data_IF_822060231307
#
_entry.id   IF_822060231307
#
_cell.length_a   1.000
_cell.length_b   1.000
_cell.length_c   1.000
_cell.angle_alpha   90.00
_cell.angle_beta   90.00
_cell.angle_gamma   90.00
#
_symmetry.space_group_name_H-M   'P 1'
#
loop_
_entity.id
_entity.type
_entity.pdbx_description
1 polymer ?
#
# COMPACT_ATOMS: atom_id res chain seq x y z
N UNK A 1 -26.24 10.07 -10.10
CA UNK A 1 -25.34 10.32 -8.96
C UNK A 1 -25.93 10.97 -7.76
N UNK A 2 -25.54 10.51 -6.35
CA UNK A 2 -26.03 10.97 -5.06
C UNK A 2 -26.04 12.56 -4.71
N UNK A 3 -26.39 13.76 -4.74
CA UNK A 3 -25.77 14.83 -4.75
C UNK A 3 -26.16 15.14 -2.98
N UNK A 4 -24.71 14.69 -2.33
CA UNK A 4 -24.91 14.90 -1.39
C UNK A 4 -24.92 15.91 -0.40
N UNK A 5 -25.95 16.62 0.21
CA UNK A 5 -25.99 17.82 1.22
C UNK A 5 -25.66 17.23 2.60
N UNK A 6 -26.74 18.41 3.31
CA UNK A 6 -26.29 18.10 5.36
C UNK A 6 -27.46 17.15 5.27
N UNK A 7 -28.47 17.57 4.79
CA UNK A 7 -29.89 16.55 5.08
C UNK A 7 -29.58 15.28 4.49
N UNK A 8 -29.41 15.31 3.28
CA UNK A 8 -29.59 13.84 2.76
C UNK A 8 -27.72 12.96 3.25
N UNK A 9 -26.89 13.56 4.00
CA UNK A 9 -25.77 13.39 4.69
C UNK A 9 -26.45 12.41 6.42
N UNK A 10 -27.21 13.24 6.96
CA UNK A 10 -28.17 13.09 7.84
C UNK A 10 -28.89 12.44 8.06
N UNK A 11 -29.65 12.28 7.08
CA UNK A 11 -30.89 11.18 7.04
C UNK A 11 -29.96 9.76 6.80
N UNK A 12 -28.62 9.59 6.38
CA UNK A 12 -28.15 8.30 5.96
C UNK A 12 -27.91 7.92 7.64
N UNK A 13 -27.31 8.83 8.50
CA UNK A 13 -27.16 8.51 9.97
C UNK A 13 -28.28 8.31 10.93
N UNK A 14 -29.29 8.58 10.61
CA UNK A 14 -30.36 7.91 11.07
C UNK A 14 -30.89 6.83 10.71
N UNK A 15 -31.13 6.52 9.43
CA UNK A 15 -30.78 5.46 8.69
C UNK A 15 -30.18 4.28 9.38
N UNK A 16 -29.04 4.15 10.18
CA UNK A 16 -28.15 3.34 10.42
C UNK A 16 -28.20 3.73 11.77
N UNK A 17 -28.72 4.19 12.29
CA UNK A 17 -28.66 4.16 14.25
C UNK A 17 -27.88 5.06 14.74
N UNK A 18 -26.80 5.74 13.88
CA UNK A 18 -25.66 6.39 14.34
C UNK A 18 -26.51 8.15 14.93
N UNK A 19 -26.21 8.28 16.23
CA UNK A 19 -27.00 9.36 16.52
C UNK A 19 -25.92 10.62 16.97
N UNK A 20 -25.42 10.97 15.83
CA UNK A 20 -24.84 12.19 15.73
C UNK A 20 -25.08 13.02 14.29
N UNK A 21 -25.02 13.57 14.50
CA UNK A 21 -25.67 15.92 13.49
C UNK A 21 -24.35 16.31 13.08
N UNK A 22 -24.08 15.71 11.42
CA UNK A 22 -23.44 16.26 10.50
C UNK A 22 -23.75 17.59 10.42
N UNK A 23 -23.18 18.93 10.34
CA UNK A 23 -23.01 20.03 10.57
C UNK A 23 -22.23 20.37 9.11
N UNK A 24 -21.07 20.01 8.63
CA UNK A 24 -20.25 20.60 8.08
C UNK A 24 -19.65 19.14 7.32
N UNK A 25 -19.32 19.66 5.68
CA UNK A 25 -18.46 18.28 5.30
C UNK A 25 -17.54 19.14 4.16
N UNK A 26 -16.44 18.82 3.55
CA UNK A 26 -15.59 19.19 2.71
C UNK A 26 -15.29 17.71 1.85
N UNK A 27 -14.98 17.85 0.20
CA UNK A 27 -15.21 17.00 -0.66
C UNK A 27 -13.19 16.95 -0.30
N UNK A 28 -12.40 15.70 -0.51
CA UNK A 28 -11.38 15.33 -0.46
C UNK A 28 -11.23 14.69 -2.20
N UNK A 29 -9.57 15.25 -2.39
CA UNK A 29 -8.77 14.55 -3.52
C UNK A 29 -8.96 13.28 -3.15
N UNK A 30 -9.22 12.04 -3.80
CA UNK A 30 -8.45 10.46 -3.23
C UNK A 30 -8.96 9.65 -4.80
N UNK A 31 -10.08 9.51 -5.18
CA UNK A 31 -11.10 8.86 -6.00
C UNK A 31 -10.55 9.03 -7.56
N UNK A 32 -10.41 8.11 -8.15
CA UNK A 32 -10.22 8.22 -9.95
C UNK A 32 -11.33 8.36 -10.31
N UNK A 33 -12.71 8.15 -9.43
CA UNK A 33 -14.33 7.77 -10.03
C UNK A 33 -15.27 8.00 -8.80
N UNK A 34 -14.75 7.83 -7.55
CA UNK A 34 -15.89 8.09 -6.43
C UNK A 34 -15.79 9.82 -5.85
N UNK A 35 -16.71 9.79 -4.69
CA UNK A 35 -16.29 10.64 -3.64
C UNK A 35 -15.80 10.18 -2.50
N UNK A 36 -15.25 11.03 -1.89
CA UNK A 36 -14.52 10.88 -0.68
C UNK A 36 -14.73 12.68 0.51
N UNK A 37 -15.90 12.34 1.27
CA UNK A 37 -15.80 13.46 2.28
C UNK A 37 -15.91 13.21 3.33
N UNK A 38 -15.16 14.18 4.15
CA UNK A 38 -14.37 14.46 5.18
C UNK A 38 -15.87 15.44 6.39
N UNK A 39 -16.33 14.57 6.62
CA UNK A 39 -17.68 15.20 7.70
C UNK A 39 -17.24 15.56 9.17
N UNK A 40 -18.01 16.42 9.25
CA UNK A 40 -17.80 17.03 10.72
C UNK A 40 -19.41 17.25 11.07
N UNK A 41 -19.18 16.81 12.69
CA UNK A 41 -21.07 16.63 13.49
C UNK A 41 -20.77 17.78 14.23
N UNK A 42 -21.85 18.10 15.04
CA UNK A 42 -22.21 18.99 15.94
C UNK A 42 -20.99 18.92 17.04
N UNK A 43 -20.97 17.26 17.45
CA UNK A 43 -19.67 17.51 18.70
C UNK A 43 -17.95 17.38 18.09
N UNK A 44 -17.95 17.86 17.43
CA UNK A 44 -16.49 17.99 17.00
C UNK A 44 -16.26 16.42 16.36
N UNK A 45 -16.89 15.28 16.07
CA UNK A 45 -16.29 13.75 15.57
C UNK A 45 -16.23 14.40 14.26
N UNK A 46 -15.14 13.78 13.55
CA UNK A 46 -15.06 13.46 12.33
C UNK A 46 -15.24 12.12 11.92
N UNK A 47 -15.76 11.89 10.30
CA UNK A 47 -15.85 10.61 10.04
C UNK A 47 -15.53 11.30 7.87
N UNK A 48 -15.13 9.80 7.55
CA UNK A 48 -15.67 9.84 6.16
C UNK A 48 -15.90 9.30 5.83
N UNK A 49 -16.84 9.96 4.89
CA UNK A 49 -17.65 9.23 3.70
C UNK A 49 -16.95 8.80 2.50
N UNK A 50 -17.26 7.70 1.84
CA UNK A 50 -16.94 7.36 0.68
C UNK A 50 -17.92 6.29 -0.09
N UNK A 51 -17.86 7.15 -1.80
CA UNK A 51 -18.59 6.54 -2.24
C UNK A 51 -18.32 5.79 -3.70
N UNK A 52 -18.15 5.15 -4.32
CA UNK A 52 -17.34 4.21 -5.63
C UNK A 52 -18.58 3.51 -6.07
N UNK A 53 -17.68 2.54 -7.05
CA UNK A 53 -18.59 1.55 -7.53
C UNK A 53 -19.05 0.54 -6.50
N UNK A 54 -20.08 -0.54 -6.35
CA UNK A 54 -20.68 -1.41 -5.55
C UNK A 54 -19.18 -2.41 -5.57
N UNK A 55 -18.30 -2.92 -6.46
CA UNK A 55 -16.82 -3.62 -6.31
C UNK A 55 -15.86 -3.01 -4.95
N UNK A 56 -15.78 -1.54 -5.83
CA UNK A 56 -14.70 -0.89 -4.63
C UNK A 56 -15.07 -0.77 -3.38
N UNK A 57 -16.34 -0.63 -3.46
CA UNK A 57 -16.90 -0.18 -1.99
C UNK A 57 -16.96 -1.97 -1.07
N UNK A 58 -17.23 -2.82 -1.91
CA UNK A 58 -17.45 -4.41 -1.10
C UNK A 58 -15.84 -4.93 -0.71
N UNK A 59 -14.74 -4.44 -2.01
CA UNK A 59 -13.49 -4.97 -1.40
C UNK A 59 -12.69 -4.18 -0.23
N UNK A 60 -13.00 -2.90 -0.06
CA UNK A 60 -12.44 -2.09 0.40
C UNK A 60 -12.87 -2.04 2.29
N UNK A 61 -14.34 -2.26 2.04
CA UNK A 61 -15.19 -2.73 3.31
C UNK A 61 -14.84 -4.06 3.83
N UNK A 62 -14.54 -5.28 2.92
CA UNK A 62 -13.84 -6.73 3.14
C UNK A 62 -12.50 -6.62 3.87
N UNK A 63 -11.89 -5.81 2.90
CA UNK A 63 -10.51 -6.01 4.19
C UNK A 63 -10.80 -5.04 5.21
N UNK A 64 -10.86 -3.73 5.50
CA UNK A 64 -11.26 -3.42 6.83
C UNK A 64 -11.82 -3.94 7.82
N UNK A 65 -13.29 -4.86 7.07
CA UNK A 65 -13.70 -5.74 8.28
C UNK A 65 -13.16 -6.74 8.84
N UNK A 66 -11.84 -7.55 7.76
CA UNK A 66 -11.26 -8.42 8.33
C UNK A 66 -10.50 -8.38 9.40
N UNK A 67 -9.97 -6.88 9.03
CA UNK A 67 -9.18 -6.45 10.13
C UNK A 67 -9.30 -5.32 10.91
N UNK A 68 -10.40 -5.43 11.40
CA UNK A 68 -11.08 -4.57 12.43
C UNK A 68 -10.93 -4.13 13.62
N UNK A 69 -9.69 -5.01 13.73
CA UNK A 69 -8.96 -5.18 15.38
C UNK A 69 -7.65 -4.28 15.00
N UNK A 70 -7.33 -3.82 14.21
CA UNK A 70 -5.99 -3.01 13.41
C UNK A 70 -6.17 -1.63 14.22
N UNK A 71 -5.10 -1.24 14.84
CA UNK A 71 -5.18 0.08 15.34
C UNK A 71 -4.55 1.01 14.49
N UNK A 72 -4.00 0.48 13.23
CA UNK A 72 -3.71 1.64 12.03
C UNK A 72 -4.76 1.54 11.43
N UNK A 73 -5.81 0.98 10.60
CA UNK A 73 -6.77 0.80 10.06
C UNK A 73 -8.15 1.82 10.10
N UNK A 74 -8.46 2.41 9.41
CA UNK A 74 -9.79 3.24 9.70
C UNK A 74 -10.99 1.94 10.18
N UNK A 75 -11.79 2.70 10.84
CA UNK A 75 -12.78 1.32 11.81
C UNK A 75 -14.31 1.65 10.43
N UNK A 76 -15.22 0.87 9.45
CA UNK A 76 -16.22 0.69 9.21
C UNK A 76 -17.32 0.99 10.08
N UNK A 77 -18.15 2.00 10.52
CA UNK A 77 -19.44 2.52 11.13
C UNK A 77 -21.12 2.08 10.62
N UNK A 78 -21.00 2.16 9.28
CA UNK A 78 -21.99 1.56 8.43
C UNK A 78 -21.30 1.38 7.05
N UNK A 79 -22.16 0.61 6.24
CA UNK A 79 -22.13 0.25 4.87
C UNK A 79 -23.51 0.02 4.28
N UNK A 80 -24.24 0.54 3.05
CA UNK A 80 -25.16 0.74 2.27
C UNK A 80 -25.49 -0.39 1.81
N UNK A 81 -26.11 -0.91 2.19
CA UNK A 81 -27.18 -2.16 1.65
C UNK A 81 -26.45 -2.58 0.34
N UNK A 82 -26.77 -1.48 -0.41
CA UNK A 82 -26.31 -1.40 -2.05
C UNK A 82 -24.83 -1.16 -2.38
N UNK A 83 -24.37 -1.41 -1.68
CA UNK A 83 -22.60 -0.94 -1.32
C UNK A 83 -22.24 -0.10 -2.30
N UNK A 84 -23.26 1.40 -2.46
CA UNK A 84 -22.94 1.94 -3.43
C UNK A 84 -22.06 3.17 -2.43
N UNK A 85 -21.88 3.36 -0.95
CA UNK A 85 -21.28 4.03 0.28
C UNK A 85 -21.05 3.36 1.25
N UNK A 86 -19.73 3.62 1.85
CA UNK A 86 -19.31 3.65 3.63
C UNK A 86 -19.26 4.34 4.05
N UNK A 87 -18.96 4.64 5.69
CA UNK A 87 -18.58 5.24 6.17
C UNK A 87 -17.78 5.15 7.60
N UNK A 88 -16.40 5.25 7.63
CA UNK A 88 -15.40 5.03 8.65
C UNK A 88 -15.36 6.53 9.45
N UNK A 89 -14.45 6.14 10.61
CA UNK A 89 -13.87 6.63 11.39
C UNK A 89 -12.69 7.46 10.91
N UNK A 90 -12.69 8.99 10.77
CA UNK A 90 -11.57 9.49 10.43
C UNK A 90 -10.29 9.34 11.31
N UNK A 91 -9.07 9.51 10.76
CA UNK A 91 -7.64 9.15 11.70
C UNK A 91 -7.29 11.06 11.55
N UNK A 92 -7.15 11.45 12.66
CA UNK A 92 -6.62 13.07 12.76
C UNK A 92 -5.01 12.72 13.24
N UNK A 93 -4.90 13.18 11.67
CA UNK A 93 -3.03 13.00 11.33
C UNK A 93 -3.00 13.99 10.00
N UNK A 94 -1.52 14.18 9.49
CA UNK A 94 -1.35 14.37 8.40
C UNK A 94 -0.54 13.55 7.74
N UNK A 95 -1.00 13.42 6.23
CA UNK A 95 -0.52 12.37 5.26
C UNK A 95 1.02 12.86 4.86
N UNK A 96 1.66 11.78 4.41
CA UNK A 96 3.07 11.67 3.49
C UNK A 96 3.77 12.70 4.68
N UNK A 97 4.37 13.75 4.35
CA UNK A 97 4.84 14.53 5.62
C UNK A 97 4.98 14.15 7.19
N UNK A 98 5.92 15.04 7.67
CA UNK A 98 5.98 15.35 9.44
C UNK A 98 6.20 13.61 9.82
N UNK A 99 6.61 12.96 9.10
CA UNK A 99 7.40 11.56 9.34
C UNK A 99 8.55 11.46 10.40
N UNK A 100 8.66 10.46 11.11
CA UNK A 100 10.11 9.83 11.69
C UNK A 100 10.78 9.09 10.70
N UNK A 101 11.90 9.23 11.06
CA UNK A 101 13.01 7.69 10.13
C UNK A 101 12.25 6.65 9.58
N UNK A 102 12.57 6.29 8.73
CA UNK A 102 12.14 5.12 8.10
C UNK A 102 11.46 4.01 8.86
N UNK A 103 12.74 3.79 9.46
CA UNK A 103 13.03 2.15 10.75
C UNK A 103 11.45 2.62 11.56
N UNK A 104 11.52 3.88 12.11
CA UNK A 104 10.61 4.03 13.30
C UNK A 104 9.15 3.98 12.82
N UNK A 105 8.69 4.14 11.62
CA UNK A 105 6.90 4.13 11.50
C UNK A 105 7.07 2.53 10.49
N UNK A 106 8.15 1.96 9.62
CA UNK A 106 8.48 0.77 9.42
C UNK A 106 8.56 -0.40 10.55
N UNK A 107 8.49 -0.18 11.75
CA UNK A 107 8.82 -0.73 12.61
C UNK A 107 7.27 -1.25 13.21
N UNK A 108 6.31 0.34 13.09
CA UNK A 108 5.47 0.81 13.14
C UNK A 108 4.33 -0.37 12.47
N UNK A 109 4.35 -0.39 11.53
CA UNK A 109 3.72 -0.72 10.11
C UNK A 109 3.61 -2.22 10.09
N UNK A 110 5.08 -2.70 10.11
CA UNK A 110 5.05 -4.45 10.23
C UNK A 110 4.28 -4.55 11.81
N UNK A 111 4.48 -4.10 13.04
CA UNK A 111 3.59 -4.35 14.28
C UNK A 111 2.53 -4.67 13.73
N UNK A 112 1.58 -3.39 13.82
CA UNK A 112 0.45 -2.97 13.88
C UNK A 112 -0.56 -3.44 12.69
N UNK A 113 0.21 -3.62 11.36
CA UNK A 113 -0.83 -4.10 10.29
C UNK A 113 -0.02 -5.15 9.57
N UNK A 114 0.95 -5.45 9.29
CA UNK A 114 1.31 -6.71 8.40
C UNK A 114 1.70 -7.79 9.43
N UNK A 115 1.84 -8.17 10.67
CA UNK A 115 1.82 -9.09 11.20
C UNK A 115 0.40 -9.19 11.98
N UNK A 116 -0.43 -8.67 11.19
CA UNK A 116 -1.97 -8.76 11.38
C UNK A 116 -2.94 -9.76 10.36
N UNK A 117 -2.23 -9.17 8.93
CA UNK A 117 -2.49 -9.91 8.12
C UNK A 117 -3.11 -11.66 8.02
N UNK A 118 -4.15 -12.48 7.43
CA UNK A 118 -4.73 -13.63 7.87
C UNK A 118 -4.56 -14.17 6.32
N UNK A 119 -3.67 -15.43 6.48
CA UNK A 119 -3.91 -15.96 5.05
C UNK A 119 -4.94 -16.50 4.44
N UNK A 120 -5.03 -15.80 3.15
CA UNK A 120 -6.79 -15.93 1.94
C UNK A 120 -6.43 -17.37 1.87
N UNK A 121 -8.10 -17.84 2.31
CA UNK A 121 -8.60 -19.10 2.15
C UNK A 121 -9.48 -18.94 0.75
N UNK A 122 -9.39 -18.16 0.04
CA UNK A 122 -10.03 -18.10 -1.51
C UNK A 122 -9.58 -18.45 -2.61
N UNK A 123 -10.21 -18.17 -4.03
CA UNK A 123 -9.51 -18.76 -4.98
C UNK A 123 -8.07 -18.95 -5.25
N UNK A 124 -7.52 -19.52 -5.90
CA UNK A 124 -5.92 -19.46 -6.06
C UNK A 124 -5.44 -18.73 -7.08
N UNK A 125 -5.82 -17.78 -6.77
CA UNK A 125 -5.63 -16.02 -7.59
C UNK A 125 -4.50 -15.28 -6.89
N UNK A 126 -3.70 -14.19 -7.55
CA UNK A 126 -2.66 -13.23 -7.06
C UNK A 126 -3.32 -12.07 -7.44
N UNK A 127 -2.93 -10.72 -7.09
CA UNK A 127 -2.71 -9.64 -7.48
C UNK A 127 -3.98 -9.17 -7.04
N UNK A 128 -4.85 -7.82 -7.61
CA UNK A 128 -5.47 -7.18 -7.30
C UNK A 128 -7.02 -7.96 -7.30
N UNK A 129 -8.01 -8.10 -6.78
CA UNK A 129 -9.13 -8.65 -6.81
C UNK A 129 -9.88 -8.45 -7.45
N UNK A 130 -10.06 -7.10 -8.30
CA UNK A 130 -10.60 -6.87 -9.19
C UNK A 130 -9.93 -7.72 -10.84
N UNK A 131 -9.17 -7.65 -10.75
CA UNK A 131 -8.20 -8.00 -11.63
C UNK A 131 -7.14 -9.08 -11.73
N UNK A 132 -7.31 -10.05 -11.11
CA UNK A 132 -7.08 -11.50 -10.80
C UNK A 132 -6.06 -11.81 -11.49
N UNK A 133 -4.94 -12.43 -10.89
CA UNK A 133 -3.67 -13.19 -12.15
C UNK A 133 -3.62 -14.50 -11.61
N UNK A 134 -3.07 -15.19 -12.73
CA UNK A 134 -2.84 -17.16 -12.66
C UNK A 134 -2.11 -17.03 -11.83
N UNK A 135 -0.66 -15.89 -12.11
CA UNK A 135 0.48 -16.58 -11.16
C UNK A 135 1.25 -15.21 -10.57
N UNK A 136 2.19 -15.20 -10.22
CA UNK A 136 2.62 -14.12 -8.79
C UNK A 136 4.03 -13.44 -10.05
N UNK A 137 4.51 -14.34 -10.97
CA UNK A 137 5.25 -13.78 -11.88
C UNK A 137 3.98 -12.68 -12.85
N UNK A 138 3.00 -13.14 -12.99
CA UNK A 138 2.02 -12.10 -14.36
C UNK A 138 1.66 -10.80 -13.79
N UNK A 139 1.21 -10.25 -12.09
CA UNK A 139 1.10 -9.61 -11.82
C UNK A 139 2.59 -8.65 -12.00
N UNK A 140 4.05 -9.25 -11.11
CA UNK A 140 4.93 -8.51 -11.59
C UNK A 140 5.52 -8.15 -12.56
N UNK A 141 4.88 -8.94 -13.69
CA UNK A 141 5.77 -8.39 -15.35
C UNK A 141 5.07 -7.43 -15.34
N UNK A 142 3.92 -7.76 -15.02
CA UNK A 142 2.94 -5.78 -16.14
C UNK A 142 3.15 -5.04 -15.32
N UNK A 143 3.72 -5.19 -13.90
CA UNK A 143 4.46 -3.27 -12.73
C UNK A 143 5.87 -3.47 -13.71
N UNK A 144 6.67 -4.33 -14.24
CA UNK A 144 7.77 -3.99 -14.41
C UNK A 144 7.46 -3.43 -16.36
N UNK A 145 6.99 -3.89 -16.90
CA UNK A 145 6.06 -3.35 -18.17
C UNK A 145 5.99 -1.79 -18.24
N UNK A 146 5.24 -1.53 -17.47
CA UNK A 146 4.61 -0.21 -16.92
C UNK A 146 5.71 0.87 -16.28
N UNK A 147 6.66 0.09 -15.66
CA UNK A 147 7.59 1.03 -15.08
C UNK A 147 8.57 1.17 -16.39
N UNK A 148 8.78 0.56 -17.04
CA UNK A 148 9.84 0.31 -18.64
C UNK A 148 9.09 1.51 -19.38
N UNK A 149 7.83 1.63 -19.51
CA UNK A 149 7.27 2.47 -20.45
C UNK A 149 7.28 4.00 -19.35
N UNK A 150 7.43 3.93 -18.45
CA UNK A 150 7.30 5.48 -17.95
C UNK A 150 8.78 5.81 -17.67
N UNK A 151 9.83 5.02 -17.29
CA UNK A 151 10.92 5.07 -16.87
C UNK A 151 11.82 5.94 -18.13
N UNK A 152 11.46 5.66 -19.62
CA UNK A 152 12.10 6.80 -20.81
C UNK A 152 13.74 6.03 -20.66
N UNK A 153 14.66 7.55 -20.46
CA UNK A 153 15.94 7.33 -20.55
C UNK A 153 16.79 7.56 -19.40
N UNK A 154 15.82 7.42 -17.89
CA UNK A 154 16.11 7.40 -16.63
C UNK A 154 16.86 6.45 -16.01
N UNK A 155 16.55 5.31 -16.70
CA UNK A 155 17.61 3.81 -16.55
C UNK A 155 17.31 3.33 -17.66
N UNK A 156 18.77 2.55 -18.05
CA UNK A 156 19.16 1.57 -19.52
C UNK A 156 17.84 1.09 -19.50
N UNK A 157 18.72 0.50 -21.15
CA UNK A 157 18.05 -0.90 -21.56
C UNK A 157 18.45 -2.37 -20.46
N UNK A 158 19.56 -2.02 -20.41
CA UNK A 158 20.78 -3.14 -19.66
C UNK A 158 20.18 -3.13 -17.92
N UNK A 159 19.54 -2.00 -17.46
CA UNK A 159 18.70 -1.90 -16.19
C UNK A 159 17.35 -2.92 -16.53
N UNK A 160 16.49 -2.61 -17.61
CA UNK A 160 15.41 -3.56 -18.04
C UNK A 160 15.87 -5.23 -18.00
N UNK A 161 16.64 -5.32 -18.52
CA UNK A 161 16.82 -6.70 -19.27
C UNK A 161 17.66 -7.06 -17.72
N UNK A 162 18.14 -6.65 -16.45
CA UNK A 162 18.53 -6.86 -15.50
C UNK A 162 17.37 -7.75 -14.56
N UNK A 163 16.67 -6.28 -14.31
CA UNK A 163 15.37 -6.62 -13.81
C UNK A 163 14.66 -7.81 -14.62
N UNK A 164 14.29 -7.86 -15.34
CA UNK A 164 13.60 -9.03 -16.18
C UNK A 164 14.54 -10.12 -15.91
N UNK A 165 15.67 -10.51 -16.15
CA UNK A 165 16.33 -11.97 -15.63
C UNK A 165 15.98 -12.44 -13.91
N UNK A 166 16.16 -11.13 -13.17
CA UNK A 166 15.96 -11.23 -11.83
C UNK A 166 14.82 -11.68 -11.74
N UNK A 167 13.84 -10.81 -12.09
CA UNK A 167 12.10 -11.62 -12.16
C UNK A 167 12.00 -12.77 -12.13
N UNK A 168 12.58 -13.71 -13.56
CA UNK A 168 12.22 -14.47 -13.97
C UNK A 168 12.88 -15.42 -12.72
N UNK A 169 13.73 -15.07 -12.27
CA UNK A 169 14.93 -15.92 -11.23
C UNK A 169 13.64 -16.00 -9.88
N UNK A 170 12.92 -15.28 -9.75
CA UNK A 170 12.24 -14.83 -8.47
C UNK A 170 10.76 -15.33 -7.91
N UNK A 171 10.09 -15.35 -9.84
CA UNK A 171 8.90 -15.32 -9.96
C UNK A 171 7.96 -16.66 -10.76
N UNK A 172 9.12 -17.20 -11.23
CA UNK A 172 8.53 -18.29 -12.03
C UNK A 172 8.11 -19.99 -11.25
N UNK A 173 8.35 -19.76 -9.65
CA UNK A 173 7.57 -20.79 -9.16
C UNK A 173 6.95 -20.39 -8.18
N UNK A 174 5.40 -20.36 -8.38
CA UNK A 174 4.68 -19.70 -7.36
C UNK A 174 4.88 -20.53 -6.27
N UNK A 175 5.39 -21.70 -6.06
CA UNK A 175 5.36 -22.41 -4.44
C UNK A 175 6.27 -21.77 -3.79
N UNK A 176 6.89 -21.34 -4.24
CA UNK A 176 8.31 -20.69 -3.50
C UNK A 176 8.08 -19.24 -3.12
N UNK A 177 6.87 -18.33 -3.45
CA UNK A 177 6.20 -17.00 -3.32
C UNK A 177 5.66 -17.29 -1.92
N UNK A 178 5.47 -18.23 -1.19
CA UNK A 178 4.90 -18.40 0.16
C UNK A 178 3.42 -18.14 0.36
N UNK A 179 2.67 -18.21 1.51
CA UNK A 179 1.36 -17.92 1.64
C UNK A 179 0.93 -16.59 0.85
N UNK A 180 -0.72 -16.78 0.39
CA UNK A 180 -1.33 -15.70 -0.03
C UNK A 180 -2.12 -15.19 1.28
N UNK A 181 -1.83 -13.63 1.06
CA UNK A 181 -2.55 -12.94 2.33
C UNK A 181 -3.54 -11.93 1.51
N UNK A 182 -4.62 -11.39 2.40
CA UNK A 182 -5.74 -10.31 2.12
C UNK A 182 -4.28 -9.45 2.42
N UNK A 183 -3.68 -8.57 1.61
CA UNK A 183 -3.20 -7.49 1.37
C UNK A 183 -3.38 -5.89 1.44
N UNK A 184 -3.52 -5.02 1.89
CA UNK A 184 -3.42 -3.28 2.07
C UNK A 184 -3.24 -3.09 0.57
N UNK A 185 -2.40 -3.47 -0.13
CA UNK A 185 -2.13 -3.53 -1.50
C UNK A 185 -1.93 -2.02 -2.43
N UNK A 186 -2.09 -0.95 -1.61
CA UNK A 186 -1.04 0.17 -1.52
C UNK A 186 -0.53 0.71 -0.33
N UNK A 187 0.91 0.24 0.21
CA UNK A 187 1.03 0.57 1.59
C UNK A 187 2.10 1.70 0.94
N UNK A 188 1.95 2.88 -0.14
CA UNK A 188 2.52 3.96 -0.09
C UNK A 188 2.46 4.73 1.13
N UNK A 189 3.63 5.60 1.33
CA UNK A 189 3.60 6.64 2.84
C UNK A 189 2.59 7.78 2.21
N UNK A 190 2.00 8.10 1.46
CA UNK A 190 1.32 9.13 1.10
C UNK A 190 -0.39 8.54 1.10
N UNK A 191 -0.36 7.26 1.77
CA UNK A 191 -1.66 6.71 2.41
C UNK A 191 -1.29 7.07 4.05
N UNK A 192 0.26 7.19 4.30
CA UNK A 192 0.00 6.93 5.74
C UNK A 192 -0.31 8.31 6.39
N UNK A 193 -1.13 7.98 7.70
CA UNK A 193 -1.46 9.25 8.67
C UNK A 193 -0.82 9.16 9.65
N UNK A 194 0.00 10.47 10.22
CA UNK A 194 1.29 10.65 11.14
C UNK A 194 0.65 11.96 11.98
N UNK A 195 0.81 11.39 13.24
CA UNK A 195 0.70 12.40 14.38
C UNK A 195 2.06 12.62 15.45
N UNK A 196 2.17 13.86 15.79
CA UNK A 196 3.58 13.94 16.22
C UNK A 196 4.64 13.20 15.85
N UNK A 197 5.07 12.98 14.43
CA UNK A 197 6.24 11.92 14.03
C UNK A 197 5.59 10.85 14.16
N UNK A 198 4.57 10.29 14.43
CA UNK A 198 4.19 8.73 14.49
C UNK A 198 3.27 8.18 13.61
N UNK A 199 3.48 6.83 13.49
CA UNK A 199 2.17 6.34 12.36
C UNK A 199 1.44 5.95 13.25
N UNK A 200 0.01 6.72 12.65
CA UNK A 200 -1.38 6.26 13.65
C UNK A 200 -2.20 5.69 12.72
N UNK A 201 -1.98 5.83 11.28
CA UNK A 201 -3.29 5.31 10.27
C UNK A 201 -2.56 5.13 8.72
N UNK A 202 -3.21 4.19 8.39
CA UNK A 202 -2.73 3.72 6.88
C UNK A 202 -4.35 3.27 6.10
N UNK A 203 -4.25 4.42 5.32
CA UNK A 203 -5.76 4.69 4.53
C UNK A 203 -5.60 4.11 3.00
N UNK A 204 -7.20 4.53 2.71
CA UNK A 204 -7.29 3.67 1.23
C UNK A 204 -6.33 3.03 0.58
N UNK A 205 -6.76 1.97 1.10
CA UNK A 205 -6.39 0.23 0.61
C UNK A 205 -6.76 0.15 -1.05
N UNK A 206 -5.93 -0.40 -1.33
CA UNK A 206 -6.47 -1.18 -2.92
C UNK A 206 -6.17 -2.71 -3.16
N UNK A 207 -6.98 -3.43 -2.54
CA UNK A 207 -7.20 -4.78 -1.89
C UNK A 207 -6.57 -5.56 -2.37
N UNK A 208 -5.60 -6.76 -2.19
CA UNK A 208 -4.51 -7.67 -3.15
C UNK A 208 -4.49 -8.51 -2.46
N UNK A 209 -4.38 -10.15 -3.28
CA UNK A 209 -4.15 -11.49 -2.56
C UNK A 209 -2.16 -11.29 -3.20
N UNK A 210 -1.83 -11.83 -1.76
CA UNK A 210 -0.33 -11.75 -2.45
C UNK A 210 0.50 -12.54 -1.36
N UNK A 211 1.94 -11.97 -1.07
CA UNK A 211 3.02 -12.15 0.06
C UNK A 211 2.69 -11.03 0.61
N UNK A 212 3.35 -11.31 1.98
CA UNK A 212 3.40 -9.86 3.02
C UNK A 212 4.31 -8.86 2.49
N UNK A 213 5.01 -9.68 1.72
CA UNK A 213 6.25 -8.92 1.42
C UNK A 213 6.49 -7.76 0.56
N UNK A 214 5.39 -7.91 -0.59
CA UNK A 214 4.73 -7.26 -1.13
C UNK A 214 4.59 -5.54 -0.68
N UNK A 215 3.66 -5.78 0.17
CA UNK A 215 3.42 -4.37 1.04
C UNK A 215 4.59 -4.13 2.07
N UNK A 216 5.58 -4.81 2.67
CA UNK A 216 6.65 -4.44 3.06
C UNK A 216 7.39 -3.55 2.07
N UNK A 217 7.58 -4.73 1.28
CA UNK A 217 8.84 -3.54 0.29
C UNK A 217 7.62 -2.40 -0.57
N UNK A 218 7.09 -2.22 -0.95
CA UNK A 218 5.79 -1.21 -1.41
C UNK A 218 6.37 0.00 -0.42
N UNK A 219 5.71 -0.29 1.29
CA UNK A 219 5.96 0.69 1.68
C UNK A 219 7.59 0.87 2.00
N UNK A 220 8.55 0.25 1.44
CA UNK A 220 10.13 0.76 2.00
C UNK A 220 10.56 1.02 0.83
N UNK A 221 9.98 1.06 -0.08
CA UNK A 221 10.58 1.89 -1.36
C UNK A 221 9.41 2.90 -1.81
N UNK A 222 8.23 3.00 -0.70
CA UNK A 222 7.65 4.49 -1.67
C UNK A 222 7.82 5.90 -1.15
N UNK A 223 9.62 6.00 -0.42
CA UNK A 223 9.67 7.17 -0.19
C UNK A 223 10.79 7.36 -0.79
N UNK A 224 11.91 8.31 -1.07
CA UNK A 224 13.30 8.05 -1.31
C UNK A 224 14.33 8.03 -0.12
N UNK A 225 13.53 8.71 1.02
CA UNK A 225 14.62 8.48 2.60
C UNK A 225 14.98 7.22 2.90
N UNK A 226 15.93 6.89 3.92
CA UNK A 226 16.58 5.66 4.02
C UNK A 226 16.44 4.17 3.41
N UNK A 227 16.60 4.03 2.20
CA UNK A 227 16.48 3.16 1.20
C UNK A 227 18.09 2.23 1.45
N UNK A 228 18.50 1.72 2.41
CA UNK A 228 19.28 1.12 2.70
C UNK A 228 19.55 -0.29 3.49
N UNK A 229 20.11 -1.12 3.66
CA UNK A 229 19.81 -2.30 4.48
C UNK A 229 19.54 -2.15 5.79
N UNK A 230 20.24 -1.50 6.41
CA UNK A 230 20.21 -1.19 7.88
C UNK A 230 18.53 -1.09 8.13
N UNK A 231 17.85 -0.40 7.24
CA UNK A 231 16.12 0.15 7.67
C UNK A 231 15.42 -1.12 7.27
N UNK A 232 15.99 -1.72 5.59
CA UNK A 232 15.43 -3.09 5.48
C UNK A 232 14.95 -4.35 6.45
N UNK A 233 16.66 -4.44 7.21
CA UNK A 233 16.55 -5.52 7.95
C UNK A 233 15.90 -5.80 9.35
N UNK A 234 16.29 -4.09 9.69
CA UNK A 234 15.63 -3.81 11.11
C UNK A 234 13.76 -3.83 10.97
N UNK A 235 13.61 -3.70 9.72
CA UNK A 235 11.91 -4.01 9.58
C UNK A 235 11.34 -5.08 9.80
N UNK A 236 12.41 -6.12 8.54
CA UNK A 236 12.10 -7.29 8.30
C UNK A 236 12.12 -8.56 9.46
N UNK A 237 13.00 -8.36 9.92
CA UNK A 237 13.80 -9.41 11.06
C UNK A 237 12.29 -8.64 12.86
N UNK A 238 11.39 -8.14 12.39
CA UNK A 238 10.10 -7.66 12.87
C UNK A 238 9.10 -8.43 12.57
N UNK A 239 8.62 -9.21 11.06
CA UNK A 239 8.13 -10.42 10.38
C UNK A 239 7.91 -11.72 11.13
N UNK A 240 6.68 -11.92 11.63
CA UNK A 240 6.55 -12.80 12.34
C UNK A 240 5.88 -13.78 11.69
N UNK A 241 5.65 -13.28 10.47
CA UNK A 241 4.95 -14.46 8.78
C UNK A 241 5.49 -13.89 7.58
N UNK A 242 5.50 -14.50 6.91
CA UNK A 242 5.82 -14.37 4.95
C UNK A 242 7.56 -14.08 5.03
N UNK A 243 8.20 -14.64 6.08
CA UNK A 243 9.74 -14.14 6.10
C UNK A 243 10.49 -15.10 4.94
N UNK A 244 11.45 -14.12 4.18
CA UNK A 244 12.17 -14.42 3.39
C UNK A 244 13.28 -14.27 3.37
N UNK A 245 14.21 -15.15 2.83
CA UNK A 245 16.09 -15.01 3.25
C UNK A 245 16.41 -13.48 2.73
N UNK A 246 17.19 -12.91 3.13
CA UNK A 246 18.02 -11.79 3.38
C UNK A 246 18.10 -11.84 1.60
N UNK A 247 19.21 -12.42 1.40
CA UNK A 247 19.45 -12.57 -0.20
C UNK A 247 18.01 -12.39 -1.39
N UNK A 248 17.38 -12.84 -0.99
CA UNK A 248 15.94 -12.87 -1.86
C UNK A 248 15.56 -11.37 -1.96
N UNK A 249 15.50 -11.23 -0.31
CA UNK A 249 15.10 -9.61 0.02
C UNK A 249 15.69 -8.38 -0.37
N UNK A 250 16.71 -8.70 -0.93
CA UNK A 250 17.55 -7.86 -1.34
C UNK A 250 17.21 -7.67 -2.84
N UNK A 251 17.04 -8.62 -3.34
CA UNK A 251 16.45 -8.81 -4.98
C UNK A 251 15.25 -8.06 -5.07
N UNK A 252 14.31 -8.82 -4.52
CA UNK A 252 12.84 -8.37 -4.77
C UNK A 252 12.90 -6.56 -4.50
N UNK A 253 13.69 -6.19 -3.19
CA UNK A 253 14.01 -4.79 -3.41
C UNK A 253 14.15 -3.66 -4.38
N UNK A 254 15.22 -4.74 -5.11
CA UNK A 254 15.50 -4.20 -6.37
C UNK A 254 14.16 -3.95 -7.40
N UNK A 255 13.77 -4.67 -7.36
CA UNK A 255 12.33 -5.14 -8.41
C UNK A 255 11.75 -3.81 -8.23
N UNK A 256 10.91 -3.55 -6.56
CA UNK A 256 10.07 -2.38 -6.48
C UNK A 256 11.02 -1.50 -6.59
N UNK A 257 12.26 -1.21 -6.50
CA UNK A 257 12.45 0.22 -6.29
C UNK A 257 12.85 0.71 -7.73
N UNK A 258 12.90 -0.40 -8.82
CA UNK A 258 12.64 -0.12 -10.42
C UNK A 258 11.34 0.48 -10.60
N UNK A 259 10.33 -0.50 -10.00
CA UNK A 259 8.71 0.02 -10.29
C UNK A 259 8.84 1.80 -9.50
N UNK A 260 8.85 1.83 -8.72
CA UNK A 260 8.62 2.95 -8.32
C UNK A 260 9.33 4.03 -8.95
N UNK A 261 10.74 4.19 -9.31
CA UNK A 261 11.26 5.06 -10.09
C UNK A 261 10.21 5.64 -11.42
N UNK A 262 9.54 4.36 -11.60
CA UNK A 262 9.12 4.09 -13.08
C UNK A 262 7.91 4.96 -12.45
N UNK A 263 6.92 5.36 -11.36
CA UNK A 263 5.92 5.81 -10.73
C UNK A 263 6.64 7.13 -10.40
N UNK A 264 7.27 7.41 -9.94
CA UNK A 264 8.21 8.75 -9.63
C UNK A 264 8.44 9.70 -10.83
N UNK A 265 8.71 9.35 -11.83
CA UNK A 265 9.20 9.83 -13.05
C UNK A 265 7.65 10.58 -13.41
N UNK A 266 6.76 9.95 -13.27
CA UNK A 266 5.44 10.11 -13.56
C UNK A 266 4.43 11.37 -12.74
N UNK A 267 4.44 10.78 -11.43
CA UNK A 267 4.11 11.62 -9.92
C UNK A 267 4.78 12.02 -9.68
N UNK A 268 5.72 12.30 -8.66
CA UNK A 268 7.01 12.82 -8.12
C UNK A 268 8.60 13.10 -8.22
N UNK A 269 8.76 13.31 -9.20
CA UNK A 269 9.99 13.98 -10.04
C UNK A 269 10.93 14.70 -8.98
N UNK A 270 10.51 15.47 -8.24
CA UNK A 270 10.99 16.18 -7.29
C UNK A 270 12.23 14.75 -6.46
N UNK A 271 11.61 13.85 -6.00
CA UNK A 271 12.09 12.15 -5.51
C UNK A 271 13.46 11.92 -6.63
N UNK A 272 13.31 11.85 -7.42
CA UNK A 272 13.98 10.79 -8.73
C UNK A 272 15.72 10.75 -7.98
N UNK A 273 16.03 11.96 -7.91
CA UNK A 273 17.61 12.02 -7.40
C UNK A 273 17.56 11.01 -6.33
N UNK A 274 16.91 11.37 -5.24
CA UNK A 274 17.36 10.22 -4.04
C UNK A 274 17.21 8.60 -4.67
N UNK A 275 16.14 8.35 -5.54
CA UNK A 275 15.31 7.07 -6.17
C UNK A 275 16.64 6.46 -7.15
N UNK A 276 17.43 7.24 -7.74
CA UNK A 276 18.34 7.30 -8.38
C UNK A 276 19.89 6.42 -8.26
N UNK A 277 20.17 7.19 -6.98
CA UNK A 277 21.53 6.50 -6.09
C UNK A 277 21.07 5.77 -5.02
N UNK A 278 19.93 5.11 -4.81
CA UNK A 278 19.13 3.88 -4.16
C UNK A 278 19.51 3.04 -5.37
N UNK A 279 19.53 3.18 -6.78
CA UNK A 279 19.00 2.34 -7.74
C UNK A 279 20.69 1.88 -7.84
N UNK A 280 21.18 2.95 -7.86
CA UNK A 280 22.95 2.26 -7.82
C UNK A 280 23.42 1.34 -6.88
N UNK A 281 23.28 1.76 -5.54
CA UNK A 281 23.45 0.84 -4.81
C UNK A 281 22.96 0.10 -4.38
N UNK A 282 21.23 -0.96 -4.63
CA UNK A 282 21.16 -1.53 -4.33
C UNK A 282 21.41 -2.56 -6.13
N UNK A 283 21.48 -2.36 -7.17
CA UNK A 283 21.95 -3.25 -8.03
C UNK A 283 23.62 -3.04 -7.88
N UNK A 284 24.51 -2.59 -7.20
CA UNK A 284 25.92 -2.92 -6.85
C UNK A 284 26.23 -4.12 -5.88
N UNK A 285 24.91 -4.33 -5.08
CA UNK A 285 24.65 -5.50 -3.99
C UNK A 285 24.02 -6.67 -4.44
N UNK A 286 23.43 -6.41 -5.62
CA UNK A 286 22.57 -7.85 -6.03
C UNK A 286 23.89 -8.19 -6.82
N UNK A 287 24.69 -7.88 -7.65
CA UNK A 287 25.77 -7.89 -8.04
C UNK A 287 26.49 -9.10 -7.70
N UNK A 288 27.16 -8.12 -6.40
CA UNK A 288 28.14 -8.53 -5.54
C UNK A 288 27.35 -10.45 -4.64
N UNK A 289 26.06 -10.14 -4.83
CA UNK A 289 25.59 -11.52 -3.99
C UNK A 289 25.52 -12.56 -5.20
N UNK A 290 25.47 -11.78 -6.76
CA UNK A 290 25.41 -13.11 -7.67
C UNK A 290 26.72 -13.46 -8.03
N UNK A 291 28.06 -12.48 -7.49
CA UNK A 291 29.15 -13.11 -7.88
C UNK A 291 29.80 -14.08 -6.53
N UNK A 292 29.09 -14.36 -5.39
CA UNK A 292 29.76 -14.41 -4.34
C UNK A 292 30.36 -13.46 -3.53
N UNK A 293 30.27 -12.13 -3.37
CA UNK A 293 31.17 -11.64 -2.72
C UNK A 293 30.32 -10.32 -2.17
N UNK A 294 29.00 -10.65 -1.79
CA UNK A 294 28.15 -10.15 -1.29
C UNK A 294 28.41 -10.71 0.21
N UNK A 295 28.96 -9.64 1.07
CA UNK A 295 28.26 -10.17 2.64
C UNK A 295 27.15 -9.67 3.09
N UNK A 296 26.04 -10.00 4.04
CA UNK A 296 24.62 -10.04 4.08
C UNK A 296 24.57 -10.77 5.85
#
# INVERSE_FOLDING_TARGET
MIEYNIETINRLFQQHHINDEIVSFQSLSGTTSGIVLKLESKHGIKYILKSDTPIQIELVEHLLHTYKHSVLLPKVLLSAQDKSYFVYTFIDGITHFNRSKKRNWMRILVKELLNQYVEHQGENTWGRIEFPRETWKEFNEISIEEARMNLKNVLSPEDYQYVKLMSKKLFNDDSKQGNKYLLHGDTGVHNFVFNDSTLIGVIDPSPMVGPIIYDFLYAFCSSPDDINTDTLFAASDLLEQGNVERTRLIKETLIHLYCRIGLSVRHHPNDLTEYIQAWGYWKQLCKQIDEGTGII
#
